data_IF_854248604064
#
_entry.id   IF_854248604064
#
_cell.length_a   1.000
_cell.length_b   1.000
_cell.length_c   1.000
_cell.angle_alpha   90.00
_cell.angle_beta   90.00
_cell.angle_gamma   90.00
#
_symmetry.space_group_name_H-M   'P 1'
#
loop_
_entity.id
_entity.type
_entity.pdbx_description
1 polymer ?
2 water ?
#
# COMPACT_ATOMS: atom_id res chain seq x y z
N UNK A 2 -3.44 -11.51 -2.80
CA UNK A 2 -1.94 -11.48 -2.85
C UNK A 2 -1.67 -11.72 -4.31
N UNK A 3 -2.38 -12.80 -4.75
CA UNK A 3 -1.74 -13.58 -5.65
C UNK A 3 -1.96 -13.04 -6.97
N UNK A 4 -2.93 -12.11 -7.15
CA UNK A 4 -3.27 -11.65 -8.53
C UNK A 4 -2.35 -10.56 -9.00
N UNK A 5 -2.33 -10.31 -10.29
CA UNK A 5 -1.41 -9.37 -10.89
C UNK A 5 -1.73 -7.97 -10.38
N UNK A 6 -2.96 -7.49 -10.30
CA UNK A 6 -3.15 -6.11 -9.79
C UNK A 6 -2.50 -5.92 -8.45
N UNK A 7 -2.54 -6.92 -7.56
CA UNK A 7 -1.95 -6.77 -6.23
C UNK A 7 -0.44 -6.64 -6.34
N UNK A 8 0.20 -7.52 -7.11
CA UNK A 8 1.64 -7.43 -7.22
C UNK A 8 2.05 -6.09 -7.82
N UNK A 9 1.30 -5.59 -8.79
CA UNK A 9 1.57 -4.33 -9.46
C UNK A 9 1.44 -3.21 -8.42
N UNK A 10 0.41 -3.25 -7.53
CA UNK A 10 0.32 -2.18 -6.51
C UNK A 10 1.43 -2.25 -5.60
N UNK A 11 1.93 -3.43 -5.24
CA UNK A 11 3.02 -3.56 -4.35
C UNK A 11 4.33 -2.97 -4.94
N UNK A 12 4.49 -3.17 -6.23
CA UNK A 12 5.66 -2.60 -6.98
C UNK A 12 5.57 -1.13 -6.97
N UNK A 13 4.39 -0.58 -7.22
CA UNK A 13 4.15 0.91 -7.27
C UNK A 13 4.43 1.47 -5.88
N UNK A 14 3.94 0.83 -4.79
CA UNK A 14 4.18 1.42 -3.49
C UNK A 14 5.69 1.27 -3.11
N UNK A 15 6.38 0.26 -3.58
CA UNK A 15 7.83 0.16 -3.35
C UNK A 15 8.49 1.36 -4.01
N UNK A 16 8.13 1.74 -5.22
CA UNK A 16 8.77 2.87 -5.92
C UNK A 16 8.53 4.16 -5.10
N UNK A 17 7.30 4.37 -4.63
CA UNK A 17 6.97 5.62 -3.88
C UNK A 17 7.75 5.52 -2.58
N UNK A 18 7.84 4.44 -1.87
CA UNK A 18 8.57 4.37 -0.64
C UNK A 18 10.07 4.66 -0.86
N UNK A 19 10.61 4.42 -2.05
CA UNK A 19 12.02 4.73 -2.32
C UNK A 19 12.18 6.17 -2.77
N UNK A 20 11.11 6.95 -2.92
CA UNK A 20 11.14 8.40 -3.27
C UNK A 20 10.80 8.64 -4.67
N UNK A 21 10.34 7.67 -5.44
CA UNK A 21 9.91 7.94 -6.78
C UNK A 21 8.47 8.31 -6.79
N UNK A 22 8.18 9.60 -6.82
CA UNK A 22 6.83 10.13 -6.59
C UNK A 22 6.12 10.43 -7.88
N UNK A 23 6.75 10.19 -9.00
CA UNK A 23 6.18 10.49 -10.29
C UNK A 23 5.42 9.28 -10.84
N UNK A 24 5.70 8.06 -10.36
CA UNK A 24 5.09 6.91 -11.08
C UNK A 24 3.62 6.80 -10.81
N UNK A 25 2.98 6.33 -11.88
CA UNK A 25 1.49 6.38 -11.93
C UNK A 25 0.94 5.26 -11.09
N UNK A 26 -0.07 5.57 -10.26
CA UNK A 26 -0.64 4.50 -9.35
C UNK A 26 -1.77 3.78 -10.15
N UNK A 27 -1.60 2.52 -10.42
CA UNK A 27 -2.60 1.81 -11.21
C UNK A 27 -3.74 1.32 -10.34
N UNK A 28 -4.80 0.84 -11.01
CA UNK A 28 -5.87 0.10 -10.31
C UNK A 28 -6.74 0.98 -9.34
N UNK A 29 -6.77 2.31 -9.55
CA UNK A 29 -7.61 3.16 -8.73
C UNK A 29 -9.07 3.05 -9.07
N UNK A 30 -9.38 2.78 -10.33
CA UNK A 30 -10.76 2.98 -10.77
C UNK A 30 -11.59 1.74 -10.57
N UNK A 31 -11.72 1.36 -9.31
CA UNK A 31 -12.46 0.26 -8.87
C UNK A 31 -12.80 0.42 -7.40
N UNK A 32 -13.87 -0.21 -6.97
CA UNK A 32 -14.41 -0.05 -5.65
C UNK A 32 -14.16 -1.10 -4.63
N UNK A 33 -13.52 -2.20 -5.06
CA UNK A 33 -13.19 -3.26 -4.14
C UNK A 33 -11.91 -2.92 -3.31
N UNK A 34 -11.46 -3.87 -2.52
CA UNK A 34 -10.31 -3.59 -1.56
C UNK A 34 -9.10 -3.18 -2.38
N UNK A 35 -8.86 -3.77 -3.55
CA UNK A 35 -7.72 -3.31 -4.36
C UNK A 35 -7.83 -1.85 -4.72
N UNK A 36 -9.03 -1.39 -5.12
CA UNK A 36 -9.19 0.02 -5.46
C UNK A 36 -9.12 0.98 -4.31
N UNK A 37 -9.61 0.54 -3.15
CA UNK A 37 -9.51 1.39 -1.93
C UNK A 37 -8.03 1.54 -1.57
N UNK A 38 -7.26 0.48 -1.66
CA UNK A 38 -5.83 0.53 -1.36
C UNK A 38 -5.11 1.37 -2.39
N UNK A 39 -5.41 1.21 -3.67
CA UNK A 39 -4.78 2.04 -4.70
C UNK A 39 -5.05 3.52 -4.47
N UNK A 40 -6.32 3.87 -4.14
CA UNK A 40 -6.59 5.32 -3.95
C UNK A 40 -5.84 5.85 -2.73
N UNK A 41 -5.65 5.00 -1.69
CA UNK A 41 -4.88 5.48 -0.51
C UNK A 41 -3.42 5.69 -0.90
N UNK A 42 -2.83 4.77 -1.67
CA UNK A 42 -1.44 4.93 -2.12
C UNK A 42 -1.38 6.23 -2.91
N UNK A 43 -2.34 6.54 -3.80
CA UNK A 43 -2.32 7.75 -4.58
C UNK A 43 -2.38 8.98 -3.69
N UNK A 44 -3.25 9.00 -2.68
CA UNK A 44 -3.32 10.22 -1.83
C UNK A 44 -2.03 10.37 -1.12
N UNK A 45 -1.38 9.32 -0.65
CA UNK A 45 -0.09 9.44 0.03
C UNK A 45 0.92 9.96 -0.96
N UNK A 46 1.01 9.45 -2.18
CA UNK A 46 1.92 9.95 -3.20
C UNK A 46 1.79 11.47 -3.41
N UNK A 47 0.56 11.95 -3.53
CA UNK A 47 0.33 13.37 -3.72
C UNK A 47 0.80 14.16 -2.51
N UNK A 48 0.58 13.68 -1.29
CA UNK A 48 1.06 14.37 -0.11
C UNK A 48 2.56 14.38 -0.07
N UNK A 49 3.24 13.31 -0.32
CA UNK A 49 4.70 13.28 -0.31
C UNK A 49 5.25 14.19 -1.40
N UNK A 50 4.60 14.33 -2.54
CA UNK A 50 5.09 15.16 -3.62
C UNK A 50 4.98 16.63 -3.25
N UNK A 51 3.90 17.05 -2.62
CA UNK A 51 3.73 18.46 -2.24
C UNK A 51 4.74 18.87 -1.18
N UNK A 52 5.10 17.90 -0.33
CA UNK A 52 6.10 18.10 0.70
C UNK A 52 7.50 18.14 0.18
N UNK A 53 7.77 17.73 -1.05
CA UNK A 53 9.16 17.68 -1.60
C UNK A 53 9.56 18.89 -2.44
N UNK B 3 8.44 10.79 7.90
CA UNK B 3 7.80 9.48 8.27
C UNK B 3 8.09 8.48 7.19
N UNK B 4 9.30 8.62 6.63
CA UNK B 4 9.66 7.59 5.77
C UNK B 4 9.76 6.29 6.55
N UNK B 5 10.30 6.17 7.80
CA UNK B 5 10.37 4.82 8.37
C UNK B 5 9.03 4.07 8.33
N UNK B 6 7.90 4.63 8.82
CA UNK B 6 6.68 3.84 8.72
C UNK B 6 6.30 3.54 7.26
N UNK B 7 6.54 4.41 6.33
CA UNK B 7 6.17 4.12 4.91
C UNK B 7 6.99 2.97 4.38
N UNK B 8 8.28 2.92 4.68
CA UNK B 8 9.15 1.81 4.26
C UNK B 8 8.72 0.54 4.94
N UNK B 9 8.36 0.55 6.22
CA UNK B 9 7.92 -0.61 6.93
C UNK B 9 6.66 -1.17 6.26
N UNK B 10 5.71 -0.30 5.96
CA UNK B 10 4.43 -0.75 5.42
C UNK B 10 4.65 -1.20 3.98
N UNK B 11 5.53 -0.61 3.15
CA UNK B 11 5.78 -1.12 1.82
C UNK B 11 6.44 -2.54 1.91
N UNK B 12 7.32 -2.75 2.87
CA UNK B 12 7.97 -4.06 3.03
C UNK B 12 6.91 -5.09 3.46
N UNK B 13 6.00 -4.71 4.35
CA UNK B 13 4.96 -5.65 4.77
C UNK B 13 4.03 -5.97 3.58
N UNK B 14 3.68 -4.96 2.74
CA UNK B 14 2.81 -5.27 1.64
C UNK B 14 3.56 -6.21 0.64
N UNK B 15 4.86 -6.06 0.46
CA UNK B 15 5.61 -6.98 -0.39
C UNK B 15 5.51 -8.38 0.16
N UNK B 16 5.55 -8.59 1.44
CA UNK B 16 5.42 -9.95 2.03
C UNK B 16 4.06 -10.50 1.73
N UNK B 17 3.01 -9.71 1.86
CA UNK B 17 1.63 -10.20 1.55
C UNK B 17 1.53 -10.44 0.06
N UNK B 18 2.00 -9.56 -0.80
CA UNK B 18 1.89 -9.76 -2.22
C UNK B 18 2.70 -10.99 -2.69
N UNK B 19 3.71 -11.42 -1.94
CA UNK B 19 4.43 -12.64 -2.26
C UNK B 19 3.86 -13.85 -1.55
N UNK B 20 2.62 -13.69 -1.02
CA UNK B 20 1.79 -14.86 -0.53
C UNK B 20 1.88 -15.13 0.92
N UNK B 21 2.50 -14.28 1.74
CA UNK B 21 2.44 -14.41 3.19
C UNK B 21 1.21 -13.70 3.74
N UNK B 22 0.11 -14.43 3.90
CA UNK B 22 -1.12 -13.78 4.33
C UNK B 22 -1.25 -13.71 5.82
N UNK B 23 -0.20 -14.09 6.54
CA UNK B 23 -0.14 -13.97 8.02
C UNK B 23 0.66 -12.75 8.45
N UNK B 24 1.23 -12.01 7.51
CA UNK B 24 2.09 -10.87 7.89
C UNK B 24 1.38 -9.86 8.77
N UNK B 25 2.01 -9.47 9.85
CA UNK B 25 1.43 -8.42 10.72
C UNK B 25 1.57 -7.09 10.09
N UNK B 26 0.46 -6.37 10.02
CA UNK B 26 0.49 -5.11 9.28
C UNK B 26 0.66 -4.02 10.32
N UNK B 27 1.76 -3.25 10.26
CA UNK B 27 2.05 -2.17 11.21
C UNK B 27 1.25 -0.92 10.96
N UNK B 28 1.15 -0.01 11.93
CA UNK B 28 0.74 1.38 11.78
C UNK B 28 -0.75 1.55 11.52
N UNK B 29 -1.56 0.53 11.79
CA UNK B 29 -3.00 0.69 11.60
C UNK B 29 -3.63 1.70 12.48
N UNK B 30 -3.03 2.03 13.64
CA UNK B 30 -3.70 3.00 14.51
C UNK B 30 -3.47 4.45 14.21
N UNK B 31 -2.63 4.78 13.26
CA UNK B 31 -2.37 6.23 13.00
C UNK B 31 -3.61 6.89 12.41
N UNK B 32 -3.78 8.16 12.80
CA UNK B 32 -4.86 8.88 12.28
C UNK B 32 -4.44 9.82 11.18
N UNK B 33 -3.90 9.24 10.14
CA UNK B 33 -3.41 9.99 8.94
C UNK B 33 -3.40 9.06 7.80
N UNK B 34 -2.97 9.52 6.64
CA UNK B 34 -3.03 8.69 5.44
C UNK B 34 -2.25 7.37 5.57
N UNK B 35 -1.14 7.36 6.37
CA UNK B 35 -0.42 6.09 6.51
C UNK B 35 -1.30 5.06 7.26
N UNK B 36 -2.06 5.53 8.27
CA UNK B 36 -2.93 4.58 8.99
C UNK B 36 -4.10 4.16 8.10
N UNK B 37 -4.61 5.02 7.21
CA UNK B 37 -5.67 4.60 6.26
C UNK B 37 -5.09 3.60 5.29
N UNK B 38 -3.88 3.78 4.81
CA UNK B 38 -3.28 2.81 3.91
C UNK B 38 -3.05 1.47 4.63
N UNK B 39 -2.48 1.57 5.86
CA UNK B 39 -2.28 0.32 6.65
C UNK B 39 -3.60 -0.47 6.88
N UNK B 40 -4.66 0.27 7.21
CA UNK B 40 -5.95 -0.39 7.40
C UNK B 40 -6.39 -1.10 6.12
N UNK B 41 -6.15 -0.40 4.96
CA UNK B 41 -6.56 -0.99 3.68
C UNK B 41 -5.70 -2.22 3.34
N UNK B 42 -4.39 -2.14 3.61
CA UNK B 42 -3.58 -3.37 3.44
C UNK B 42 -4.11 -4.51 4.34
N UNK B 43 -4.46 -4.21 5.59
CA UNK B 43 -4.94 -5.20 6.50
C UNK B 43 -6.28 -5.78 6.02
N UNK B 44 -7.20 -4.94 5.53
CA UNK B 44 -8.46 -5.43 5.00
C UNK B 44 -8.22 -6.33 3.79
N UNK B 45 -7.28 -5.94 2.92
CA UNK B 45 -6.99 -6.79 1.76
C UNK B 45 -6.44 -8.12 2.25
N UNK B 46 -5.45 -8.12 3.14
CA UNK B 46 -4.89 -9.35 3.71
C UNK B 46 -5.99 -10.25 4.29
N UNK B 47 -6.90 -9.69 5.07
CA UNK B 47 -7.98 -10.54 5.65
C UNK B 47 -8.79 -11.14 4.53
N UNK B 48 -9.15 -10.34 3.51
CA UNK B 48 -10.04 -10.80 2.46
C UNK B 48 -9.37 -11.92 1.68
N UNK B 49 -8.05 -11.92 1.52
CA UNK B 49 -7.36 -12.94 0.76
C UNK B 49 -7.37 -14.25 1.57
N UNK B 50 -7.36 -14.17 2.90
CA UNK B 50 -7.19 -15.35 3.74
C UNK B 50 -8.45 -16.18 3.63
N UNK B 51 -9.61 -15.53 3.43
CA UNK B 51 -10.90 -16.10 2.89
C UNK B 51 -11.97 -15.44 3.74
#
# INVERSE_FOLDING_TARGET
STITRPIIELSNTFDKIAEGNLEAEVPHQNRADEIGILAKSIERLRRSLKVAME
STITRPIIELSNTFDKIAEGNLEAEVPHQNRADEIGILAKSIERLRRSLKVAME
#
